data_IF_422156219810
#
_entry.id   IF_422156219810
#
_cell.length_a   1.000
_cell.length_b   1.000
_cell.length_c   1.000
_cell.angle_alpha   90.00
_cell.angle_beta   90.00
_cell.angle_gamma   90.00
#
_symmetry.space_group_name_H-M   'P 1'
#
loop_
_entity.id
_entity.type
_entity.pdbx_description
1 polymer ?
#
# COMPACT_ATOMS: atom_id res chain seq x y z
N UNK A 1 29.77 19.02 -1.98
CA UNK A 1 31.27 19.35 -1.89
C UNK A 1 32.14 17.94 -2.85
N UNK A 2 33.23 18.52 -4.04
CA UNK A 2 33.52 18.10 -4.10
C UNK A 2 34.45 16.94 -3.46
N UNK A 3 34.62 15.16 -4.30
CA UNK A 3 35.80 14.70 -3.54
C UNK A 3 36.86 14.72 -3.99
N UNK A 4 37.92 14.66 -2.89
CA UNK A 4 39.27 15.10 -3.11
C UNK A 4 40.06 13.96 -3.98
N UNK A 5 40.44 13.99 -5.16
CA UNK A 5 40.88 13.74 -6.13
C UNK A 5 42.24 13.27 -5.54
N UNK A 6 43.28 11.74 -5.70
CA UNK A 6 44.12 11.72 -5.27
C UNK A 6 44.92 11.10 -6.40
N UNK A 7 45.29 11.29 -7.36
CA UNK A 7 46.41 10.81 -8.77
C UNK A 7 47.02 9.21 -8.06
N UNK A 8 47.36 8.30 -8.62
CA UNK A 8 48.17 7.23 -8.35
C UNK A 8 49.48 7.62 -7.72
N UNK A 9 50.04 8.47 -8.49
CA UNK A 9 51.74 8.51 -7.91
C UNK A 9 51.94 9.23 -6.36
N UNK A 10 50.48 9.52 -6.15
CA UNK A 10 50.59 10.10 -4.66
C UNK A 10 49.92 9.26 -4.01
N UNK A 11 49.53 7.99 -4.07
CA UNK A 11 49.04 6.84 -3.32
C UNK A 11 50.16 5.90 -2.99
N UNK A 12 50.47 5.52 -1.96
CA UNK A 12 51.21 4.28 -1.44
C UNK A 12 50.32 3.24 -1.14
N UNK A 13 49.95 2.09 -2.35
CA UNK A 13 48.98 0.87 -2.37
C UNK A 13 49.46 -0.07 -0.99
N UNK A 14 50.66 -0.41 -0.63
CA UNK A 14 51.23 -1.27 0.73
C UNK A 14 50.88 -0.35 1.67
N UNK A 15 50.94 1.10 2.26
CA UNK A 15 50.47 1.17 3.34
C UNK A 15 49.65 1.67 4.09
N UNK A 16 48.39 2.10 2.60
CA UNK A 16 47.06 2.40 2.47
C UNK A 16 47.14 4.19 2.56
N UNK A 17 47.91 4.90 2.13
CA UNK A 17 48.39 5.96 3.16
C UNK A 17 48.76 7.28 1.62
N UNK A 18 48.46 8.54 1.95
CA UNK A 18 49.05 9.06 0.74
C UNK A 18 50.18 9.63 1.24
N UNK A 19 51.24 9.21 -0.44
CA UNK A 19 52.61 9.93 0.12
C UNK A 19 52.35 11.12 0.84
N UNK A 20 54.07 11.53 1.02
CA UNK A 20 54.27 12.87 1.11
C UNK A 20 54.47 14.00 0.55
N UNK A 21 54.29 13.22 -0.90
CA UNK A 21 54.65 14.24 -2.19
C UNK A 21 52.95 14.95 -2.31
N UNK A 22 52.11 14.38 -1.71
CA UNK A 22 50.93 15.34 -1.84
C UNK A 22 51.34 16.37 -1.25
N UNK A 23 50.77 18.01 -1.01
CA UNK A 23 50.71 18.82 -0.44
C UNK A 23 49.74 18.83 0.94
N UNK A 24 48.75 18.24 1.11
CA UNK A 24 47.79 17.75 1.85
C UNK A 24 47.83 16.25 2.48
N UNK A 25 49.13 15.70 2.32
CA UNK A 25 49.44 14.13 2.54
C UNK A 25 49.14 13.98 3.86
N UNK A 26 49.35 14.73 4.99
CA UNK A 26 49.03 15.33 6.35
C UNK A 26 47.58 14.77 6.60
N UNK A 27 46.92 15.85 5.91
CA UNK A 27 45.49 16.47 6.46
C UNK A 27 44.74 14.67 5.80
N UNK A 28 44.93 14.77 4.95
CA UNK A 28 43.90 13.40 4.03
C UNK A 28 44.73 12.10 5.09
N UNK A 29 45.97 11.59 5.45
CA UNK A 29 46.14 10.85 6.18
C UNK A 29 45.46 10.93 7.35
N UNK A 30 45.37 11.54 8.03
CA UNK A 30 44.49 12.06 9.09
C UNK A 30 43.23 11.43 9.03
N UNK A 31 42.10 11.94 7.95
CA UNK A 31 40.89 11.65 7.51
C UNK A 31 40.80 9.83 7.54
N UNK A 32 41.78 9.43 6.76
CA UNK A 32 42.18 8.71 6.36
C UNK A 32 41.90 7.42 7.70
N UNK A 33 42.75 8.04 8.55
CA UNK A 33 42.77 7.44 10.27
C UNK A 33 41.84 7.40 10.77
N UNK A 34 41.60 8.94 10.88
CA UNK A 34 39.83 8.89 11.61
C UNK A 34 38.20 8.16 10.90
N UNK A 35 39.12 7.82 9.47
CA UNK A 35 37.55 7.23 8.97
C UNK A 35 37.82 5.57 9.28
N UNK A 36 39.27 5.01 9.31
CA UNK A 36 39.65 3.71 9.83
C UNK A 36 39.19 3.44 10.85
N UNK A 37 39.69 4.45 12.24
CA UNK A 37 39.45 4.41 13.75
C UNK A 37 37.82 4.48 13.84
N UNK A 38 37.00 5.65 13.32
CA UNK A 38 35.73 5.68 13.36
C UNK A 38 35.05 3.87 13.26
N UNK A 39 35.44 3.59 11.74
CA UNK A 39 34.99 2.14 10.75
C UNK A 39 35.23 1.11 11.84
N UNK A 40 36.83 1.07 12.62
CA UNK A 40 36.57 0.16 13.70
C UNK A 40 36.36 0.17 14.81
N UNK A 41 36.15 1.21 15.47
CA UNK A 41 35.19 1.51 16.50
C UNK A 41 33.78 1.28 16.27
N UNK A 42 33.19 0.98 15.38
CA UNK A 42 32.04 0.85 15.07
C UNK A 42 31.69 -0.68 14.96
N UNK A 43 32.64 -1.32 14.65
CA UNK A 43 33.59 -2.75 14.49
C UNK A 43 32.85 -3.56 15.67
N UNK A 44 33.89 -2.55 17.40
CA UNK A 44 33.84 -2.95 18.26
C UNK A 44 32.65 -3.21 19.23
N UNK A 45 32.33 -1.65 18.88
CA UNK A 45 30.49 -1.71 19.50
C UNK A 45 29.51 -2.74 18.99
N UNK A 46 29.62 -2.80 17.48
CA UNK A 46 28.85 -4.03 17.06
C UNK A 46 29.33 -5.37 17.57
N UNK A 47 30.35 -5.91 17.73
CA UNK A 47 31.02 -7.16 18.60
C UNK A 47 30.78 -7.60 20.00
N UNK A 48 30.53 -6.17 20.37
CA UNK A 48 30.06 -5.98 22.15
C UNK A 48 28.57 -6.08 22.31
N UNK A 49 27.89 -5.78 21.27
CA UNK A 49 26.07 -6.28 21.16
C UNK A 49 25.62 -7.12 20.94
N UNK A 50 26.29 -7.96 20.98
CA UNK A 50 25.93 -9.85 21.31
C UNK A 50 24.68 -10.09 19.78
N UNK A 51 24.53 -9.36 18.67
CA UNK A 51 23.85 -9.86 17.72
C UNK A 51 25.33 -10.18 16.70
N UNK A 52 24.96 -11.51 16.22
CA UNK A 52 25.10 -12.01 14.98
C UNK A 52 24.79 -11.53 14.09
N UNK A 53 25.20 -10.52 13.60
CA UNK A 53 25.28 -9.84 12.81
C UNK A 53 26.03 -10.48 11.32
N UNK A 54 25.01 -10.51 10.41
CA UNK A 54 25.99 -11.34 9.28
C UNK A 54 27.09 -10.47 8.56
N UNK A 55 28.22 -11.11 8.24
CA UNK A 55 29.10 -10.49 7.07
C UNK A 55 28.12 -9.93 6.26
N UNK A 56 27.28 -10.56 5.42
CA UNK A 56 26.05 -10.26 4.27
C UNK A 56 25.69 -8.73 4.95
N UNK A 57 24.81 -8.80 6.11
CA UNK A 57 24.40 -7.34 6.52
C UNK A 57 25.75 -6.14 6.54
N UNK A 58 26.59 -7.19 6.96
CA UNK A 58 27.91 -5.94 7.36
C UNK A 58 28.38 -5.45 5.38
N UNK A 59 28.46 -6.34 4.70
CA UNK A 59 28.55 -6.17 3.42
C UNK A 59 27.30 -5.31 2.57
N UNK A 60 26.42 -5.37 3.20
CA UNK A 60 25.05 -4.39 2.72
C UNK A 60 24.94 -3.02 3.03
N UNK A 61 25.27 -3.22 4.35
CA UNK A 61 25.59 -2.02 4.92
C UNK A 61 27.23 -0.96 4.42
N UNK A 62 28.01 -1.52 4.29
CA UNK A 62 28.92 -0.99 3.49
C UNK A 62 28.83 -0.60 2.24
N UNK A 63 28.18 -1.43 1.61
CA UNK A 63 27.93 -0.97 -0.27
C UNK A 63 26.47 -0.21 0.05
N UNK A 64 26.87 1.19 0.14
CA UNK A 64 26.01 2.27 0.21
C UNK A 64 24.62 1.61 -0.03
N UNK A 65 23.55 1.34 0.36
CA UNK A 65 22.09 1.75 0.54
C UNK A 65 22.54 3.18 1.63
N UNK A 66 22.56 4.50 0.88
CA UNK A 66 22.71 5.56 1.97
C UNK A 66 21.19 5.61 2.56
N UNK A 67 21.45 6.13 3.72
CA UNK A 67 20.44 6.49 4.98
C UNK A 67 19.68 7.22 4.23
N UNK A 68 19.29 7.42 3.02
CA UNK A 68 18.36 8.69 2.49
C UNK A 68 17.24 7.92 2.49
N UNK A 69 16.07 8.56 2.71
CA UNK A 69 14.69 8.39 2.68
C UNK A 69 14.57 7.90 1.41
N UNK A 70 14.63 9.24 0.72
CA UNK A 70 13.80 8.71 -0.60
C UNK A 70 14.51 7.07 -1.48
N UNK A 71 15.31 7.08 -1.50
CA UNK A 71 15.74 5.65 -1.83
C UNK A 71 15.11 4.66 -1.47
N UNK A 72 15.16 4.79 0.16
CA UNK A 72 14.41 3.61 0.53
C UNK A 72 12.79 3.29 0.30
N UNK A 73 12.92 4.69 0.22
CA UNK A 73 11.19 4.86 -0.30
C UNK A 73 10.39 4.39 -1.55
N UNK A 74 11.92 4.81 -2.55
CA UNK A 74 11.69 3.70 -3.95
C UNK A 74 12.07 2.45 -4.26
N UNK A 75 12.85 1.49 -3.05
CA UNK A 75 13.11 0.35 -2.66
C UNK A 75 11.73 -0.04 -2.45
N UNK A 76 11.22 -0.03 -1.23
CA UNK A 76 9.84 -0.14 -0.97
C UNK A 76 8.96 -0.20 -2.01
N UNK A 77 8.63 0.70 -2.95
CA UNK A 77 7.32 0.84 -3.69
C UNK A 77 8.01 0.07 -4.64
N UNK A 78 9.18 -0.11 -5.18
CA UNK A 78 9.56 -1.18 -6.36
C UNK A 78 8.93 -2.44 -5.60
N UNK A 79 9.69 -2.88 -4.47
CA UNK A 79 9.15 -4.01 -3.74
C UNK A 79 7.54 -4.40 -3.73
N UNK A 80 6.90 -3.52 -3.58
CA UNK A 80 4.97 -3.65 -3.45
C UNK A 80 4.67 -4.08 -5.03
N UNK A 81 5.71 -3.20 -6.30
CA UNK A 81 5.32 -3.84 -7.61
C UNK A 81 5.56 -4.39 -7.81
N UNK A 82 6.84 -5.59 -7.17
CA UNK A 82 7.24 -6.78 -7.54
C UNK A 82 6.43 -7.80 -6.57
N UNK A 83 5.72 -7.63 -6.19
CA UNK A 83 4.90 -8.48 -5.27
C UNK A 83 3.37 -8.16 -5.74
N UNK A 84 3.24 -7.45 -7.17
CA UNK A 84 2.29 -7.33 -7.65
C UNK A 84 1.14 -6.66 -6.40
N UNK A 85 1.81 -5.73 -5.56
CA UNK A 85 0.52 -5.47 -4.49
C UNK A 85 0.01 -3.69 -5.54
N UNK A 86 -1.02 -4.06 -6.90
CA UNK A 86 -0.75 -2.69 -7.14
C UNK A 86 -1.45 -1.59 -6.29
N UNK A 87 -2.83 -2.37 -5.94
CA UNK A 87 -3.89 -1.89 -4.88
C UNK A 87 -2.60 -1.12 -3.97
N UNK A 88 -2.05 -1.16 -2.80
CA UNK A 88 -0.95 -0.27 -1.93
C UNK A 88 -0.45 0.27 -2.42
N UNK A 89 0.32 -0.07 -3.72
CA UNK A 89 1.47 0.45 -4.13
C UNK A 89 0.20 2.11 -4.85
N UNK A 90 -0.81 1.94 -5.50
CA UNK A 90 -1.39 2.98 -6.17
C UNK A 90 -1.93 3.77 -4.39
N UNK A 91 -1.94 3.57 -3.43
CA UNK A 91 -2.55 4.42 -2.53
C UNK A 91 -1.80 5.02 -1.94
N UNK A 92 -0.05 4.46 -1.99
CA UNK A 92 0.85 4.36 -1.04
C UNK A 92 2.06 5.62 -1.31
N UNK A 93 2.12 5.18 -2.93
CA UNK A 93 3.04 5.46 -3.81
C UNK A 93 2.70 7.72 -3.89
N UNK A 94 1.45 8.02 -3.63
CA UNK A 94 1.26 9.77 -3.35
C UNK A 94 1.72 10.05 -1.92
N UNK A 95 1.69 9.22 -0.99
CA UNK A 95 1.69 9.47 0.02
C UNK A 95 3.63 9.91 0.28
N UNK A 96 3.87 9.17 -0.10
CA UNK A 96 5.47 9.14 -0.70
C UNK A 96 5.97 10.32 -1.03
N UNK A 97 5.08 10.34 -2.08
CA UNK A 97 5.20 11.77 -3.02
C UNK A 97 5.22 13.35 -2.32
N UNK A 98 4.10 13.41 -1.47
CA UNK A 98 3.65 14.30 -0.55
C UNK A 98 5.17 14.65 0.54
N UNK A 99 5.27 13.45 0.97
CA UNK A 99 6.40 13.82 1.89
C UNK A 99 7.18 13.96 1.55
N UNK A 100 7.81 13.76 0.28
CA UNK A 100 8.88 14.42 -0.51
C UNK A 100 8.51 16.03 -0.77
N UNK A 101 7.71 16.18 -1.39
CA UNK A 101 7.13 17.68 -1.24
C UNK A 101 7.14 18.71 -0.04
N UNK A 102 6.79 17.97 1.13
CA UNK A 102 7.45 18.69 2.19
C UNK A 102 8.34 19.11 2.46
N UNK A 103 9.60 18.09 2.31
CA UNK A 103 10.64 17.98 2.42
C UNK A 103 11.44 18.79 1.92
N UNK A 104 10.94 19.31 0.46
CA UNK A 104 11.47 20.45 -0.49
C UNK A 104 13.28 20.01 -1.06
N UNK A 105 13.80 18.92 -0.63
CA UNK A 105 14.91 18.68 -0.61
C UNK A 105 15.00 17.18 -1.56
N UNK A 106 16.37 17.17 -2.28
CA UNK A 106 16.71 16.28 -3.12
C UNK A 106 17.22 14.94 -2.23
N UNK A 107 17.51 14.58 -0.94
CA UNK A 107 17.97 13.90 -0.23
C UNK A 107 17.66 14.13 1.19
N UNK A 108 17.60 13.36 1.60
CA UNK A 108 16.80 13.61 3.48
C UNK A 108 17.38 12.18 4.40
N UNK A 109 18.10 12.34 5.22
CA UNK A 109 18.42 11.40 6.22
C UNK A 109 17.64 10.95 6.68
N UNK A 110 17.00 9.54 6.50
CA UNK A 110 15.81 8.50 7.79
C UNK A 110 16.10 8.88 8.84
N UNK A 111 17.26 8.98 9.71
CA UNK A 111 17.59 9.17 10.75
C UNK A 111 17.00 10.72 11.78
N UNK A 112 16.65 11.67 10.47
CA UNK A 112 16.67 12.92 10.43
C UNK A 112 14.39 12.86 10.60
N UNK A 113 14.25 11.95 10.88
CA UNK A 113 13.25 12.04 10.51
C UNK A 113 12.72 11.86 12.72
N UNK A 114 12.26 13.26 12.81
CA UNK A 114 11.57 13.20 14.22
C UNK A 114 10.77 13.23 14.65
N UNK A 115 9.94 13.70 16.11
CA UNK A 115 8.38 13.77 16.14
C UNK A 115 7.81 15.02 15.68
N UNK A 116 8.85 16.26 16.18
CA UNK A 116 8.61 17.58 15.22
C UNK A 116 8.49 17.46 14.01
N UNK A 117 9.20 16.85 13.35
CA UNK A 117 8.86 16.79 11.66
C UNK A 117 7.95 16.30 11.31
N UNK A 118 7.29 14.93 12.26
CA UNK A 118 6.27 14.51 11.47
C UNK A 118 4.96 15.29 11.65
N UNK A 119 4.99 16.43 12.86
CA UNK A 119 4.09 16.99 13.21
C UNK A 119 3.86 17.70 12.50
N UNK A 120 4.73 18.48 12.06
CA UNK A 120 4.84 19.76 10.90
C UNK A 120 4.49 19.41 9.28
N UNK A 121 4.61 18.03 9.29
CA UNK A 121 4.29 16.94 7.97
C UNK A 121 2.37 16.90 7.91
N UNK A 122 2.41 16.38 9.40
CA UNK A 122 0.49 16.37 9.67
C UNK A 122 -0.09 18.14 8.95
N UNK A 123 0.37 18.62 9.93
CA UNK A 123 -0.01 20.37 9.53
C UNK A 123 0.03 20.65 8.51
N UNK A 124 1.06 20.37 7.66
CA UNK A 124 1.25 20.86 6.00
C UNK A 124 -0.05 19.98 5.29
N UNK A 125 -0.22 18.47 5.71
CA UNK A 125 -1.67 17.61 4.84
C UNK A 125 -2.75 18.10 5.54
N UNK A 126 -2.96 18.64 6.54
CA UNK A 126 -4.41 19.31 6.75
C UNK A 126 -4.42 21.06 6.51
N UNK A 127 -3.62 21.36 6.11
CA UNK A 127 -3.93 22.86 6.20
C UNK A 127 -3.81 23.48 4.73
N UNK A 128 -2.56 22.66 4.21
CA UNK A 128 -2.07 23.52 2.59
C UNK A 128 -2.51 22.11 1.60
N UNK A 129 -3.03 20.79 1.88
CA UNK A 129 -3.24 19.27 1.26
C UNK A 129 -4.73 19.20 1.36
N UNK A 130 -5.75 19.86 2.44
CA UNK A 130 -6.44 19.45 2.69
C UNK A 130 -7.25 18.39 3.12
N UNK A 131 -6.40 17.37 3.37
CA UNK A 131 -6.38 15.68 3.79
C UNK A 131 -7.28 16.03 5.12
N UNK A 132 -8.07 14.66 5.22
CA UNK A 132 -8.64 14.29 6.29
C UNK A 132 -8.27 14.13 6.91
N UNK A 133 -8.34 13.75 8.86
CA UNK A 133 -7.39 13.05 9.48
C UNK A 133 -7.28 11.61 9.57
N UNK A 134 -7.79 10.43 8.88
CA UNK A 134 -8.35 9.35 8.98
C UNK A 134 -7.14 9.12 7.60
N UNK A 135 -6.64 9.82 6.92
CA UNK A 135 -5.93 10.25 5.67
C UNK A 135 -4.63 10.70 5.56
N UNK A 136 -4.79 11.55 7.07
CA UNK A 136 -3.50 12.20 7.45
C UNK A 136 -2.57 10.62 8.21
N UNK A 137 -2.96 9.85 8.77
CA UNK A 137 -3.15 8.88 9.45
C UNK A 137 -2.20 7.51 8.61
N UNK A 138 -2.75 7.82 7.54
CA UNK A 138 -2.24 6.88 6.29
C UNK A 138 -0.95 7.03 5.84
N UNK A 139 -0.42 8.48 5.79
CA UNK A 139 0.59 9.01 5.03
C UNK A 139 1.76 8.53 6.53
N UNK A 140 0.83 8.76 7.60
CA UNK A 140 2.25 8.48 8.72
C UNK A 140 1.96 6.95 8.97
N UNK A 141 1.60 6.18 8.58
CA UNK A 141 1.96 4.76 8.57
C UNK A 141 2.54 3.98 7.58
N UNK A 142 3.09 4.55 6.14
CA UNK A 142 3.78 4.61 4.59
C UNK A 142 5.37 4.99 5.79
N UNK A 143 4.92 6.09 6.16
CA UNK A 143 6.40 6.81 6.55
C UNK A 143 7.06 5.89 7.64
N UNK A 144 6.32 5.22 8.51
CA UNK A 144 6.56 4.43 9.67
C UNK A 144 6.89 2.86 9.30
N UNK A 145 6.38 2.41 7.88
CA UNK A 145 6.43 1.28 7.36
C UNK A 145 8.33 1.44 6.96
N UNK A 146 8.29 2.25 6.25
CA UNK A 146 9.80 2.59 5.32
C UNK A 146 10.39 2.42 6.59
N UNK A 147 10.43 3.55 7.81
CA UNK A 147 10.99 3.91 8.69
C UNK A 147 11.71 2.29 9.20
N UNK A 148 10.62 1.64 9.66
CA UNK A 148 10.71 0.42 10.44
C UNK A 148 11.48 -0.76 9.29
N UNK A 149 11.09 -0.67 7.98
CA UNK A 149 12.01 -1.58 7.01
C UNK A 149 13.53 -1.05 6.74
N UNK A 150 14.05 0.08 7.41
CA UNK A 150 15.30 0.62 7.53
C UNK A 150 15.85 0.40 8.86
N UNK A 151 15.30 0.22 10.24
CA UNK A 151 15.59 -0.54 11.03
C UNK A 151 15.64 -2.09 10.74
N UNK A 152 14.72 -3.04 10.47
CA UNK A 152 15.02 -4.31 9.80
C UNK A 152 15.99 -4.39 9.13
N UNK A 153 16.57 -3.78 7.95
CA UNK A 153 17.52 -3.44 6.75
C UNK A 153 19.03 -3.49 7.42
N UNK A 154 19.02 -2.79 8.88
CA UNK A 154 20.21 -2.41 9.62
C UNK A 154 20.80 -1.41 8.73
N UNK A 155 19.93 -0.43 7.72
CA UNK A 155 20.23 0.98 7.81
C UNK A 155 20.43 1.75 8.89
N UNK A 156 19.42 1.64 9.60
CA UNK A 156 19.64 3.05 10.75
C UNK A 156 19.67 2.05 12.53
N UNK A 157 19.67 2.66 13.19
CA UNK A 157 19.52 1.88 14.75
C UNK A 157 17.93 2.90 15.17
N UNK A 158 17.36 1.67 16.09
CA UNK A 158 16.11 1.94 16.62
C UNK A 158 16.29 3.51 17.67
N UNK A 159 17.58 3.81 18.16
CA UNK A 159 17.59 4.81 19.18
C UNK A 159 16.62 6.18 18.84
N UNK A 160 16.18 6.77 17.73
CA UNK A 160 15.42 8.22 17.84
C UNK A 160 14.21 7.58 16.77
N UNK A 161 13.95 6.35 17.28
CA UNK A 161 12.52 6.10 16.38
C UNK A 161 11.00 6.99 16.71
N UNK A 162 10.53 7.78 15.96
CA UNK A 162 9.86 8.77 16.30
C UNK A 162 8.19 8.31 16.35
N UNK A 163 7.86 6.91 16.31
CA UNK A 163 6.83 6.56 17.12
C UNK A 163 6.57 6.02 18.30
N UNK A 164 5.53 5.58 18.91
CA UNK A 164 5.25 5.18 20.27
C UNK A 164 4.24 5.95 21.23
N UNK A 165 4.11 5.34 22.49
CA UNK A 165 3.19 5.85 23.61
C UNK A 165 3.38 7.76 23.41
N UNK A 166 4.61 7.75 23.69
CA UNK A 166 5.30 9.29 23.93
C UNK A 166 5.12 9.67 22.98
N UNK A 167 5.50 9.71 21.53
CA UNK A 167 5.68 10.22 20.57
C UNK A 167 4.51 10.33 19.45
N UNK A 168 4.77 9.95 18.22
CA UNK A 168 3.70 9.83 17.20
C UNK A 168 2.72 8.86 17.04
N UNK A 169 1.55 8.81 17.62
CA UNK A 169 0.73 7.64 17.94
C UNK A 169 -0.58 7.56 16.31
N UNK A 170 -0.72 6.70 16.04
CA UNK A 170 -0.91 6.20 14.90
C UNK A 170 -2.49 5.49 15.30
N UNK A 171 -3.37 6.69 15.81
CA UNK A 171 -4.93 6.02 15.85
C UNK A 171 -5.64 6.42 15.06
N UNK A 172 -6.30 5.95 14.19
CA UNK A 172 -7.59 6.00 13.51
C UNK A 172 -8.86 7.21 14.12
N UNK A 173 -9.14 8.33 13.80
CA UNK A 173 -10.70 8.97 13.73
C UNK A 173 -11.53 7.55 13.98
N UNK A 174 -12.83 7.56 15.08
CA UNK A 174 -13.74 7.19 15.21
C UNK A 174 -14.86 7.68 13.80
N UNK A 175 -15.64 6.51 13.07
CA UNK A 175 -16.68 7.30 12.03
C UNK A 175 -17.55 6.20 12.74
N UNK A 176 -18.57 7.36 12.38
CA UNK A 176 -19.47 6.29 12.92
C UNK A 176 -20.21 5.91 11.28
N UNK A 177 -20.78 4.61 11.69
CA UNK A 177 -20.82 3.59 10.18
C UNK A 177 -22.31 3.49 10.13
N UNK A 178 -23.14 4.47 9.74
CA UNK A 178 -24.88 4.13 9.26
C UNK A 178 -25.08 3.47 8.07
N UNK A 179 -25.64 2.10 8.58
CA UNK A 179 -25.74 0.92 7.62
C UNK A 179 -27.77 1.29 7.46
N UNK A 180 -27.63 0.44 6.23
CA UNK A 180 -29.30 0.90 5.96
C UNK A 180 -30.28 -0.30 6.56
N UNK A 181 -31.47 0.35 6.87
CA UNK A 181 -32.57 -0.68 7.63
C UNK A 181 -33.34 -1.35 6.60
N UNK A 182 -33.63 -2.61 7.48
CA UNK A 182 -34.32 -3.09 6.20
C UNK A 182 -35.43 -2.82 4.89
N UNK A 183 -36.43 -2.11 5.30
CA UNK A 183 -36.83 -0.89 4.65
C UNK A 183 -36.23 -0.58 3.35
N UNK A 184 -35.18 0.27 4.09
CA UNK A 184 -34.41 0.64 2.76
C UNK A 184 -33.89 0.07 1.47
N UNK A 185 -33.07 -1.68 2.33
CA UNK A 185 -32.98 -2.72 1.49
C UNK A 185 -33.92 -3.60 0.53
N UNK A 186 -35.08 -3.10 0.94
CA UNK A 186 -36.23 -3.44 0.44
C UNK A 186 -36.92 -2.74 -1.24
N UNK A 187 -37.25 -1.61 -0.25
CA UNK A 187 -37.33 -0.42 -1.04
C UNK A 187 -36.37 -0.59 -2.40
N UNK A 188 -34.70 -0.64 -2.54
CA UNK A 188 -34.06 -0.62 -3.49
C UNK A 188 -33.96 -2.35 -4.53
N UNK A 189 -34.63 -3.57 -3.81
CA UNK A 189 -35.13 -4.45 -4.05
C UNK A 189 -36.53 -4.43 -5.12
N UNK A 190 -37.20 -3.70 -4.65
CA UNK A 190 -38.49 -3.68 -5.47
C UNK A 190 -38.58 -2.33 -6.49
N UNK A 191 -37.92 -1.97 -7.10
CA UNK A 191 -37.43 -0.95 -7.90
C UNK A 191 -37.94 -1.13 -8.68
N UNK A 192 -38.85 -0.80 -9.79
CA UNK A 192 -39.32 -1.10 -11.39
C UNK A 192 -37.99 -0.85 -12.00
N UNK A 193 -36.92 -1.40 -12.96
CA UNK A 193 -35.84 -0.79 -13.79
C UNK A 193 -36.09 -2.14 -14.79
N UNK A 194 -35.82 -1.23 -15.59
CA UNK A 194 -35.92 -1.52 -16.85
C UNK A 194 -34.68 -2.75 -17.27
N UNK A 195 -35.12 -4.00 -17.21
CA UNK A 195 -34.01 -5.21 -17.68
C UNK A 195 -32.16 -4.48 -18.25
N UNK A 196 -32.66 -3.88 -19.51
CA UNK A 196 -31.86 -3.70 -19.83
C UNK A 196 -30.95 -2.35 -19.77
N UNK A 197 -31.46 -1.80 -18.53
CA UNK A 197 -30.93 -0.56 -17.83
C UNK A 197 -29.28 -1.10 -17.02
N UNK A 198 -29.13 0.07 -16.67
CA UNK A 198 -27.27 -0.35 -15.81
C UNK A 198 -27.90 0.06 -14.77
N UNK A 199 -28.61 0.70 -14.10
CA UNK A 199 -29.27 0.29 -12.72
C UNK A 199 -30.10 -0.63 -12.52
N UNK A 200 -30.56 -1.41 -13.34
CA UNK A 200 -31.12 -2.48 -12.83
C UNK A 200 -29.65 -3.62 -12.96
N UNK A 201 -28.60 -3.40 -13.53
CA UNK A 201 -27.63 -4.51 -13.40
C UNK A 201 -27.13 -4.04 -12.36
N UNK A 202 -26.63 -2.90 -12.04
CA UNK A 202 -26.45 -2.65 -10.49
C UNK A 202 -26.62 -2.80 -9.58
N UNK A 203 -28.39 -3.35 -9.58
CA UNK A 203 -28.90 -3.44 -8.38
C UNK A 203 -28.66 -5.02 -7.70
N UNK A 204 -28.73 -5.90 -9.01
CA UNK A 204 -28.02 -7.44 -9.22
C UNK A 204 -26.60 -7.57 -8.45
N UNK A 205 -25.81 -7.19 -9.35
CA UNK A 205 -24.36 -6.92 -8.85
C UNK A 205 -24.15 -6.78 -6.84
N UNK A 206 -25.10 -5.43 -6.53
CA UNK A 206 -24.99 -5.08 -5.47
C UNK A 206 -26.21 -5.89 -4.36
N UNK A 207 -27.34 -6.30 -4.93
CA UNK A 207 -28.13 -7.15 -4.10
C UNK A 207 -27.10 -8.90 -4.05
N UNK A 208 -26.65 -9.27 -5.17
CA UNK A 208 -26.16 -10.50 -5.12
C UNK A 208 -24.52 -9.99 -3.71
N UNK A 209 -23.89 -9.59 -3.57
CA UNK A 209 -23.03 -8.88 -2.50
C UNK A 209 -23.87 -8.72 -0.95
N UNK A 210 -25.01 -7.97 -1.05
CA UNK A 210 -25.70 -8.08 0.18
C UNK A 210 -25.86 -9.56 0.75
N UNK A 211 -26.44 -10.24 -0.37
CA UNK A 211 -27.27 -11.51 0.23
C UNK A 211 -26.10 -12.50 0.31
N UNK A 212 -24.50 -12.52 -0.33
CA UNK A 212 -23.51 -13.42 0.06
C UNK A 212 -22.81 -13.10 0.99
N UNK A 213 -23.79 -12.32 2.58
CA UNK A 213 -23.09 -12.09 3.47
C UNK A 213 -22.24 -10.87 3.60
N UNK A 214 -22.22 -9.38 2.49
CA UNK A 214 -21.75 -8.60 1.75
C UNK A 214 -20.26 -8.62 1.35
N UNK A 215 -20.15 -9.55 0.67
CA UNK A 215 -18.89 -9.84 -0.46
C UNK A 215 -18.38 -8.77 -0.81
N UNK A 216 -17.31 -8.69 -0.99
CA UNK A 216 -16.19 -7.25 -1.79
C UNK A 216 -16.96 -7.50 -3.21
N UNK A 217 -17.10 -6.21 -3.32
CA UNK A 217 -17.07 -5.77 -5.04
C UNK A 217 -16.42 -6.40 -5.83
N UNK A 218 -14.66 -6.50 -5.59
CA UNK A 218 -14.01 -7.45 -6.00
C UNK A 218 -14.19 -8.83 -6.56
N UNK A 219 -14.20 -9.61 -5.27
CA UNK A 219 -14.76 -11.00 -4.94
C UNK A 219 -15.87 -11.24 -6.03
N UNK A 220 -17.05 -10.19 -5.69
CA UNK A 220 -18.27 -10.46 -6.34
C UNK A 220 -17.91 -10.44 -8.13
N UNK A 221 -17.11 -9.79 -8.88
CA UNK A 221 -17.00 -9.46 -9.94
C UNK A 221 -16.04 -10.64 -10.73
N UNK A 222 -15.20 -11.17 -9.44
CA UNK A 222 -14.32 -12.42 -10.16
C UNK A 222 -14.58 -13.56 -9.74
N UNK A 223 -16.02 -13.95 -9.22
CA UNK A 223 -16.97 -15.12 -9.01
C UNK A 223 -16.68 -16.00 -10.18
N UNK A 224 -16.87 -16.89 -10.21
CA UNK A 224 -17.15 -18.07 -11.31
C UNK A 224 -18.34 -18.96 -11.01
N UNK A 225 -19.09 -19.79 -11.89
CA UNK A 225 -19.75 -20.72 -11.85
C UNK A 225 -19.29 -21.71 -11.78
N UNK A 226 -17.99 -21.90 -11.61
CA UNK A 226 -16.98 -23.15 -11.21
C UNK A 226 -17.21 -23.33 -9.44
N UNK A 227 -17.25 -22.23 -8.52
CA UNK A 227 -17.45 -21.44 -7.16
C UNK A 227 -18.94 -22.46 -6.79
N UNK A 228 -19.62 -21.83 -7.56
CA UNK A 228 -21.07 -22.26 -7.68
C UNK A 228 -21.76 -24.13 -7.08
N UNK A 229 -21.46 -24.59 -6.06
CA UNK A 229 -21.94 -26.08 -6.61
C UNK A 229 -22.48 -26.27 -5.14
N UNK A 230 -23.78 -27.41 -5.20
CA UNK A 230 -24.74 -27.77 -4.83
C UNK A 230 -25.33 -26.90 -3.49
N UNK A 231 -26.13 -25.94 -4.39
CA UNK A 231 -26.43 -24.70 -3.74
C UNK A 231 -26.04 -23.70 -3.00
N UNK A 232 -24.23 -23.57 -2.78
CA UNK A 232 -23.89 -23.22 -2.22
C UNK A 232 -22.01 -22.37 -3.18
N UNK A 233 -21.89 -20.68 -2.62
CA UNK A 233 -20.70 -20.63 -2.98
C UNK A 233 -19.60 -20.87 -2.06
N UNK A 234 -18.23 -21.64 -2.61
CA UNK A 234 -16.87 -21.72 -2.16
C UNK A 234 -16.41 -20.77 -3.24
N UNK A 235 -15.75 -20.05 -2.38
CA UNK A 235 -14.55 -19.11 -2.68
C UNK A 235 -13.73 -18.79 -1.64
N UNK A 236 -12.51 -18.33 -2.13
CA UNK A 236 -11.18 -17.30 -1.53
C UNK A 236 -11.40 -15.95 -1.99
N UNK A 237 -11.54 -15.27 -0.30
CA UNK A 237 -11.40 -14.29 -0.58
C UNK A 237 -10.01 -12.88 -0.77
N UNK A 238 -9.80 -12.57 -1.82
CA UNK A 238 -8.68 -12.25 -2.31
C UNK A 238 -7.58 -10.97 -1.17
N UNK A 239 -8.96 -10.45 -0.53
CA UNK A 239 -7.99 -9.33 0.53
C UNK A 239 -7.48 -10.24 1.43
N UNK A 240 -7.95 -11.59 2.29
CA UNK A 240 -7.21 -11.97 3.47
C UNK A 240 -7.13 -13.79 3.16
N UNK A 241 -7.30 -14.01 1.71
CA UNK A 241 -7.27 -15.50 1.94
C UNK A 241 -7.68 -16.39 2.29
N UNK A 242 -8.68 -16.05 3.05
CA UNK A 242 -10.22 -17.08 3.78
C UNK A 242 -10.76 -17.70 2.98
N UNK A 243 -11.47 -18.66 3.02
CA UNK A 243 -12.18 -19.79 2.19
C UNK A 243 -13.21 -19.43 2.86
N UNK A 244 -14.46 -19.61 2.47
CA UNK A 244 -15.58 -19.55 2.83
C UNK A 244 -16.80 -20.31 2.07
N UNK A 245 -17.50 -20.57 2.91
CA UNK A 245 -18.65 -21.26 2.20
C UNK A 245 -19.79 -20.98 2.55
N UNK A 246 -20.88 -20.12 1.63
CA UNK A 246 -21.93 -19.67 2.10
C UNK A 246 -22.98 -20.71 1.07
N UNK A 247 -24.23 -20.67 2.09
CA UNK A 247 -25.45 -21.02 1.27
C UNK A 247 -26.25 -20.04 0.54
N UNK A 248 -26.71 -20.11 -0.54
CA UNK A 248 -26.85 -19.42 -1.27
C UNK A 248 -28.59 -19.27 -1.55
N UNK A 249 -28.79 -17.89 -0.77
CA UNK A 249 -30.25 -17.16 -0.45
C UNK A 249 -31.25 -17.85 -1.74
N UNK A 250 -32.66 -17.97 -1.42
CA UNK A 250 -33.31 -18.16 -2.91
C UNK A 250 -33.13 -16.60 -3.84
N UNK A 251 -33.51 -15.86 -3.18
CA UNK A 251 -32.85 -14.61 -3.98
C UNK A 251 -32.10 -14.50 -4.68
N UNK A 252 -30.75 -14.78 -4.32
CA UNK A 252 -29.84 -15.08 -4.97
C UNK A 252 -29.82 -15.82 -5.91
N UNK A 253 -30.58 -17.18 -5.68
CA UNK A 253 -30.72 -17.87 -6.99
C UNK A 253 -31.65 -17.34 -8.22
N UNK A 254 -32.41 -16.51 -7.61
CA UNK A 254 -33.12 -15.29 -9.00
C UNK A 254 -32.08 -14.84 -9.95
N UNK A 255 -30.69 -13.80 -9.73
CA UNK A 255 -30.25 -13.15 -10.40
C UNK A 255 -29.26 -14.84 -10.32
N UNK A 256 -28.82 -15.68 -10.02
CA UNK A 256 -27.61 -16.83 -10.81
C UNK A 256 -28.59 -17.12 -12.09
N UNK A 257 -29.53 -17.72 -11.66
CA UNK A 257 -30.90 -18.33 -12.75
C UNK A 257 -30.76 -17.12 -14.03
N UNK A 258 -30.71 -15.56 -13.82
CA UNK A 258 -30.48 -14.82 -14.91
C UNK A 258 -29.26 -14.95 -16.29
N UNK A 259 -28.10 -14.55 -15.13
CA UNK A 259 -26.70 -14.87 -15.56
C UNK A 259 -26.59 -16.02 -15.85
N UNK A 260 -27.24 -17.09 -15.59
CA UNK A 260 -26.69 -18.62 -16.27
C UNK A 260 -26.31 -19.10 -17.54
N UNK A 261 -27.47 -18.34 -18.57
CA UNK A 261 -27.16 -18.79 -19.73
C UNK A 261 -26.30 -17.96 -20.43
N UNK A 262 -25.56 -16.81 -19.76
CA UNK A 262 -24.41 -16.10 -20.12
C UNK A 262 -23.25 -16.71 -19.78
N UNK A 263 -23.51 -17.86 -19.12
CA UNK A 263 -21.99 -18.05 -18.08
C UNK A 263 -20.75 -18.78 -19.55
N UNK A 264 -20.77 -19.11 -20.43
CA UNK A 264 -19.77 -18.97 -22.06
C UNK A 264 -19.93 -17.52 -22.41
N UNK A 265 -20.81 -17.02 -22.48
CA UNK A 265 -20.41 -15.19 -23.05
C UNK A 265 -19.72 -14.75 -22.20
N UNK A 266 -19.53 -15.03 -20.99
CA UNK A 266 -18.35 -14.04 -19.83
C UNK A 266 -17.35 -14.64 -19.57
N UNK A 267 -16.90 -15.96 -20.27
CA UNK A 267 -15.57 -16.51 -19.71
C UNK A 267 -15.86 -17.48 -18.55
N UNK A 268 -16.90 -17.75 -18.22
CA UNK A 268 -17.04 -18.45 -17.37
C UNK A 268 -17.66 -17.35 -15.38
N UNK A 269 -17.49 -16.14 -15.89
CA UNK A 269 -17.56 -15.49 -14.55
C UNK A 269 -19.23 -15.32 -14.38
N UNK A 270 -19.91 -15.12 -13.31
CA UNK A 270 -21.11 -14.60 -13.20
C UNK A 270 -21.27 -13.80 -13.95
N UNK A 271 -20.63 -12.33 -13.60
CA UNK A 271 -20.22 -11.04 -14.37
C UNK A 271 -19.31 -10.86 -15.29
N UNK A 272 -19.74 -10.01 -16.42
CA UNK A 272 -19.17 -10.19 -17.40
C UNK A 272 -17.55 -9.14 -17.55
N UNK A 273 -17.65 -8.87 -16.64
CA UNK A 273 -16.62 -7.04 -16.15
C UNK A 273 -15.26 -7.96 -16.29
N UNK A 274 -14.93 -9.31 -16.04
CA UNK A 274 -13.40 -9.85 -16.61
C UNK A 274 -13.75 -10.64 -17.85
N UNK A 275 -14.61 -10.50 -18.64
CA UNK A 275 -14.47 -11.33 -19.81
C UNK A 275 -13.40 -11.48 -20.71
N UNK A 276 -12.74 -12.54 -20.74
CA UNK A 276 -11.50 -11.76 -22.21
C UNK A 276 -10.75 -11.00 -21.21
N UNK A 277 -10.06 -10.99 -20.20
CA UNK A 277 -9.01 -10.23 -19.30
C UNK A 277 -8.53 -11.52 -18.90
N UNK A 278 -7.21 -11.42 -19.42
CA UNK A 278 -5.96 -12.51 -18.57
C UNK A 278 -6.10 -12.53 -17.31
N UNK A 279 -6.06 -13.58 -16.16
CA UNK A 279 -5.92 -13.70 -14.99
C UNK A 279 -5.17 -13.45 -14.27
N UNK A 280 -3.89 -13.68 -15.11
CA UNK A 280 -2.87 -13.90 -14.64
C UNK A 280 -2.41 -11.96 -14.19
N UNK A 281 -2.80 -11.32 -15.53
CA UNK A 281 -2.44 -10.04 -15.58
C UNK A 281 -3.36 -9.36 -14.65
N UNK A 282 -2.45 -9.69 -13.37
CA UNK A 282 -2.77 -9.05 -11.83
C UNK A 282 -3.30 -7.26 -11.99
N UNK A 283 -2.07 -6.41 -12.83
CA UNK A 283 -3.00 -5.18 -13.27
C UNK A 283 -4.03 -5.26 -14.37
N UNK A 284 -4.19 -5.30 -15.16
CA UNK A 284 -5.57 -5.56 -16.32
C UNK A 284 -6.32 -6.13 -15.11
N UNK A 285 -6.50 -7.34 -14.16
CA UNK A 285 -7.94 -7.20 -13.72
C UNK A 285 -7.62 -5.89 -12.45
N UNK A 286 -6.77 -5.89 -12.07
CA UNK A 286 -7.49 -4.59 -10.85
C UNK A 286 -7.81 -3.68 -11.83
N UNK A 287 -7.11 -2.93 -13.13
CA UNK A 287 -7.63 -1.91 -13.47
C UNK A 287 -9.10 -1.86 -14.20
N UNK A 288 -9.74 -2.97 -14.31
CA UNK A 288 -11.48 -3.34 -15.16
C UNK A 288 -11.95 -3.06 -13.68
N UNK A 289 -11.69 -4.09 -12.38
CA UNK A 289 -12.68 -3.86 -11.52
C UNK A 289 -12.32 -2.95 -10.78
N UNK A 290 -11.59 -1.47 -10.97
CA UNK A 290 -11.66 -0.33 -10.59
C UNK A 290 -12.30 0.46 -11.53
N UNK A 291 -12.31 0.10 -12.23
CA UNK A 291 -13.53 1.11 -13.19
C UNK A 291 -15.15 0.21 -13.00
N UNK A 292 -15.12 -0.80 -12.80
CA UNK A 292 -16.50 -1.48 -12.46
C UNK A 292 -17.28 -0.99 -11.22
N UNK A 293 -16.25 -0.68 -10.79
CA UNK A 293 -16.44 -0.43 -9.04
C UNK A 293 -16.76 1.46 -8.97
N UNK A 294 -16.35 1.62 -9.89
CA UNK A 294 -16.86 3.43 -10.13
C UNK A 294 -17.72 3.61 -11.00
N UNK A 295 -17.91 2.60 -12.16
CA UNK A 295 -19.25 2.64 -12.55
C UNK A 295 -20.98 1.86 -11.70
N UNK A 296 -20.67 0.96 -10.69
CA UNK A 296 -21.56 0.34 -10.07
C UNK A 296 -21.74 1.58 -8.89
N UNK A 297 -21.20 2.31 -8.68
CA UNK A 297 -21.52 3.09 -7.21
C UNK A 297 -21.63 4.53 -7.83
N UNK A 298 -21.54 4.91 -9.61
CA UNK A 298 -22.35 5.98 -10.20
C UNK A 298 -23.90 5.42 -9.75
N UNK A 299 -24.27 4.26 -10.67
CA UNK A 299 -25.82 4.19 -10.88
C UNK A 299 -26.17 3.85 -8.80
N UNK A 300 -25.33 2.98 -8.32
CA UNK A 300 -26.14 3.20 -6.64
C UNK A 300 -26.29 3.99 -6.43
N UNK A 301 -25.69 5.46 -6.76
CA UNK A 301 -26.36 6.81 -6.18
C UNK A 301 -27.96 7.39 -6.88
N UNK A 302 -28.14 6.96 -8.23
CA UNK A 302 -29.45 6.65 -8.46
C UNK A 302 -30.60 6.20 -8.21
N UNK A 303 -29.95 4.46 -7.62
CA UNK A 303 -30.76 3.64 -6.90
C UNK A 303 -31.19 4.48 -6.23
N UNK A 304 -30.20 4.82 -5.42
CA UNK A 304 -30.99 5.70 -3.79
C UNK A 304 -31.68 6.61 -4.01
N UNK A 305 -31.57 7.47 -4.76
CA UNK A 305 -31.89 8.47 -5.28
C UNK A 305 -33.77 7.98 -5.77
N UNK A 306 -33.76 6.92 -6.89
CA UNK A 306 -35.06 6.29 -7.07
C UNK A 306 -35.78 5.63 -5.78
N UNK A 307 -35.08 5.33 -4.58
CA UNK A 307 -35.86 4.12 -3.04
C UNK A 307 -35.64 5.32 -2.81
N UNK A 308 -35.59 6.47 -2.65
CA UNK A 308 -35.93 7.85 -1.70
C UNK A 308 -35.19 7.48 -0.39
N UNK A 309 -33.82 7.39 -0.69
CA UNK A 309 -33.16 6.89 0.35
C UNK A 309 -31.60 7.68 0.57
N UNK A 310 -31.71 8.37 1.37
CA UNK A 310 -31.12 9.96 1.97
C UNK A 310 -29.54 9.66 2.33
N UNK A 311 -29.47 8.25 2.34
CA UNK A 311 -27.98 7.50 3.21
C UNK A 311 -27.00 6.90 1.86
N UNK A 312 -25.71 7.28 1.96
CA UNK A 312 -24.68 7.13 1.07
C UNK A 312 -24.74 5.50 0.90
N UNK A 313 -25.58 5.11 -0.19
CA UNK A 313 -25.10 3.74 -0.77
C UNK A 313 -24.00 3.70 -1.28
N UNK A 314 -23.41 2.50 -1.20
CA UNK A 314 -21.94 2.31 -1.89
C UNK A 314 -22.21 0.46 -2.03
N UNK A 315 -20.98 0.46 -3.14
CA UNK A 315 -20.70 -1.25 -2.91
C UNK A 315 -19.83 -1.83 -1.96
N UNK A 316 -19.64 -1.12 -1.12
CA UNK A 316 -19.00 -0.93 0.43
C UNK A 316 -20.40 -1.35 1.08
N UNK A 317 -20.04 -2.81 1.73
CA UNK A 317 -21.85 -2.63 2.53
C UNK A 317 -21.26 -2.78 3.95
#
# INVERSE_FOLDING_TARGET
>A
MSRPHIEKEHWDEKNKKVRKSHPNAVRLNNLITKRITETGGKLIEMDASDKNVSVKAIRKRIINKGNDFFTIAEDYLKNLERLEKYNQLSAEKPRVAHFKEFLKCKKFPIEQIDVPLLKGFQSYLKAEREICDRTIVNHLIVIRTIYNSAIKEGIIDNKNYPFGKDKIQIKFPESIKIGLTQDEVLAIEQLELDPSSKEWYTRNVWLLSFYLAGIRVADVLEMKWKDVQEGRLRYQMNKNQKVVSLKIPEKALTIFSYYEPYKVLNGGYIFPELKGVDEKDSKAVLAVIRNANKKLNKYLKRIAKLAKINKNVTMHI
#
